data_IF_470027005590
#
_entry.id   IF_470027005590
#
_cell.length_a   1.000
_cell.length_b   1.000
_cell.length_c   1.000
_cell.angle_alpha   90.00
_cell.angle_beta   90.00
_cell.angle_gamma   90.00
#
_symmetry.space_group_name_H-M   'P 1'
#
loop_
_entity.id
_entity.type
_entity.pdbx_description
1 polymer ?
#
# COMPACT_ATOMS: atom_id res chain seq x y z
N UNK A 1 -12.65 -2.78 -22.33
CA UNK A 1 -11.43 -2.31 -21.36
C UNK A 1 -12.21 -2.17 -19.82
N UNK A 2 -11.40 -2.65 -19.06
CA UNK A 2 -12.15 -2.50 -17.70
C UNK A 2 -11.65 -0.95 -17.05
N UNK A 3 -13.05 -0.43 -16.75
CA UNK A 3 -13.24 0.92 -16.16
C UNK A 3 -12.53 0.53 -14.75
N UNK A 4 -11.61 1.31 -14.24
CA UNK A 4 -11.10 1.62 -13.00
C UNK A 4 -12.61 1.89 -11.97
N UNK A 5 -13.24 0.68 -10.94
CA UNK A 5 -14.15 0.66 -10.32
C UNK A 5 -14.14 2.27 -10.06
N UNK A 6 -15.50 2.93 -10.06
CA UNK A 6 -15.91 4.09 -9.55
C UNK A 6 -16.12 3.99 -8.34
N UNK A 7 -15.71 4.54 -7.08
CA UNK A 7 -15.56 3.61 -5.87
C UNK A 7 -17.20 5.22 -5.71
N UNK A 8 -16.28 6.69 -5.85
CA UNK A 8 -17.25 7.49 -5.74
C UNK A 8 -18.75 7.46 -6.10
N UNK A 9 -19.12 7.10 -7.75
CA UNK A 9 -19.70 6.61 -7.83
C UNK A 9 -20.71 5.44 -7.38
N UNK A 10 -20.29 4.57 -6.75
CA UNK A 10 -20.67 3.39 -5.99
C UNK A 10 -21.14 3.89 -4.51
N UNK A 11 -20.61 5.08 -3.76
CA UNK A 11 -20.91 5.65 -2.64
C UNK A 11 -21.95 6.49 -2.80
N UNK A 12 -22.21 6.70 -4.26
CA UNK A 12 -22.96 7.92 -5.09
C UNK A 12 -22.45 9.47 -4.42
N UNK A 13 -21.37 9.71 -4.23
CA UNK A 13 -20.83 10.58 -3.90
C UNK A 13 -20.08 11.31 -4.77
N UNK A 14 -19.74 12.70 -4.75
CA UNK A 14 -18.43 13.61 -6.23
C UNK A 14 -17.20 13.26 -5.00
N UNK A 15 -16.31 13.14 -6.72
CA UNK A 15 -14.65 12.88 -5.99
C UNK A 15 -14.36 13.83 -4.90
N UNK A 16 -15.05 15.49 -4.84
CA UNK A 16 -14.72 16.69 -3.90
C UNK A 16 -15.47 15.84 -2.83
N UNK A 17 -16.29 15.49 -2.34
CA UNK A 17 -17.01 15.29 -0.77
C UNK A 17 -15.24 14.88 -0.03
N UNK A 18 -16.13 15.58 1.29
CA UNK A 18 -15.10 15.43 2.46
C UNK A 18 -15.30 14.15 2.80
N UNK A 19 -14.59 13.59 3.85
CA UNK A 19 -14.30 12.62 4.86
C UNK A 19 -15.78 12.23 5.72
N UNK A 20 -16.04 13.14 6.06
CA UNK A 20 -17.46 13.18 6.73
C UNK A 20 -18.34 12.74 5.56
N UNK A 21 -18.70 13.16 4.61
CA UNK A 21 -19.40 12.90 3.49
C UNK A 21 -19.52 11.59 3.15
N UNK A 22 -18.54 11.21 2.78
CA UNK A 22 -18.13 9.50 3.08
C UNK A 22 -18.50 8.82 3.34
N UNK A 23 -18.64 9.04 5.23
CA UNK A 23 -18.73 8.22 6.32
C UNK A 23 -20.24 8.30 6.43
N UNK A 24 -20.93 9.33 5.53
CA UNK A 24 -22.21 9.22 5.81
C UNK A 24 -23.07 9.09 4.75
N UNK A 25 -22.55 8.86 3.73
CA UNK A 25 -22.91 8.25 2.70
C UNK A 25 -23.08 6.44 2.38
N UNK A 26 -21.78 5.70 3.53
CA UNK A 26 -21.69 4.52 3.68
C UNK A 26 -22.50 4.04 4.52
N UNK A 27 -23.06 5.06 5.69
CA UNK A 27 -23.91 4.44 6.71
C UNK A 27 -25.10 4.65 6.36
N UNK A 28 -25.82 5.15 5.14
CA UNK A 28 -26.79 5.04 4.47
C UNK A 28 -27.13 4.48 3.35
N UNK A 29 -26.11 3.83 2.67
CA UNK A 29 -26.20 3.08 1.98
C UNK A 29 -26.20 1.37 2.46
N UNK A 30 -24.80 1.22 3.94
CA UNK A 30 -25.18 0.25 4.38
C UNK A 30 -26.67 -0.08 5.27
N UNK A 31 -27.10 0.97 5.61
CA UNK A 31 -28.54 0.55 6.26
C UNK A 31 -28.97 0.28 5.05
N UNK A 32 -29.36 0.75 4.15
CA UNK A 32 -30.29 0.38 2.38
C UNK A 32 -30.03 -0.96 2.53
N UNK A 33 -28.91 -1.15 2.02
CA UNK A 33 -28.51 -2.95 1.62
C UNK A 33 -28.51 -3.73 2.71
N UNK A 34 -28.64 -3.31 4.35
CA UNK A 34 -28.21 -4.31 5.28
C UNK A 34 -28.99 -5.59 4.61
N UNK A 35 -29.02 -7.15 4.76
CA UNK A 35 -29.30 -7.76 4.90
C UNK A 35 -30.94 -8.19 5.43
N UNK A 36 -31.00 -7.54 6.87
CA UNK A 36 -31.95 -7.56 8.02
C UNK A 36 -33.37 -6.23 7.54
N UNK A 37 -32.74 -5.78 6.45
CA UNK A 37 -33.66 -4.58 5.57
C UNK A 37 -34.57 -4.78 4.59
N UNK A 38 -33.31 -4.93 4.00
CA UNK A 38 -33.95 -5.49 2.25
C UNK A 38 -34.00 -6.79 1.98
N UNK A 39 -35.87 -7.12 1.76
CA UNK A 39 -36.26 -8.30 1.40
C UNK A 39 -36.43 -8.12 0.30
N UNK A 40 -35.89 -7.18 -0.91
CA UNK A 40 -36.71 -7.55 -2.57
C UNK A 40 -35.10 -8.09 -3.20
N UNK A 41 -35.08 -9.39 -3.37
CA UNK A 41 -33.67 -10.10 -4.15
C UNK A 41 -32.15 -10.09 -3.67
N UNK A 42 -32.52 -11.06 -2.46
CA UNK A 42 -31.74 -11.25 -1.60
C UNK A 42 -30.13 -11.35 -2.62
N UNK A 43 -30.06 -11.68 -3.74
CA UNK A 43 -28.47 -11.70 -4.72
C UNK A 43 -28.62 -10.42 -4.97
N UNK A 44 -28.98 -9.32 -5.69
CA UNK A 44 -28.23 -7.84 -5.81
C UNK A 44 -28.35 -7.04 -4.59
N UNK A 45 -28.92 -7.20 -3.34
CA UNK A 45 -28.88 -6.47 -2.28
C UNK A 45 -27.00 -6.62 -1.36
N UNK A 46 -26.88 -8.56 -1.71
CA UNK A 46 -25.69 -9.26 -1.30
C UNK A 46 -24.27 -8.57 -2.17
N UNK A 47 -24.94 -8.33 -3.45
CA UNK A 47 -23.52 -7.93 -4.28
C UNK A 47 -23.26 -6.24 -4.11
N UNK A 48 -24.48 -5.50 -3.60
CA UNK A 48 -24.31 -4.37 -3.55
C UNK A 48 -23.53 -3.76 -2.38
N UNK A 49 -23.96 -4.56 -1.24
CA UNK A 49 -23.37 -4.52 -0.01
C UNK A 49 -21.67 -4.27 -0.33
N UNK A 50 -21.11 -5.63 -0.94
CA UNK A 50 -20.21 -5.77 -0.94
C UNK A 50 -18.86 -4.61 -1.50
N UNK A 51 -19.73 -4.52 -3.01
CA UNK A 51 -19.41 -3.31 -3.73
C UNK A 51 -19.10 -1.95 -2.71
N UNK A 52 -20.15 -2.01 -1.53
CA UNK A 52 -20.07 -0.62 -0.98
C UNK A 52 -19.09 -0.98 0.40
N UNK A 53 -18.76 -1.97 0.62
CA UNK A 53 -17.87 -1.91 1.51
C UNK A 53 -16.37 -1.85 1.07
N UNK A 54 -16.30 -2.48 -0.13
CA UNK A 54 -14.76 -2.15 -1.15
C UNK A 54 -14.94 -0.33 -1.52
N UNK A 55 -15.64 0.14 -1.46
CA UNK A 55 -15.75 1.02 -1.88
C UNK A 55 -15.25 2.09 -0.78
N UNK A 56 -15.85 1.73 0.58
CA UNK A 56 -15.71 2.63 1.37
C UNK A 56 -14.36 2.15 2.25
N UNK A 57 -13.25 1.32 1.95
CA UNK A 57 -12.46 0.48 2.73
C UNK A 57 -11.10 1.67 1.74
N UNK A 58 -11.55 1.82 0.74
CA UNK A 58 -10.63 3.01 -0.42
C UNK A 58 -10.92 3.93 -0.11
N UNK A 59 -12.09 4.72 -0.17
CA UNK A 59 -12.35 5.88 0.26
C UNK A 59 -12.46 6.47 1.58
N UNK A 60 -12.47 5.75 2.19
CA UNK A 60 -12.86 5.61 4.27
C UNK A 60 -11.33 6.46 5.09
N UNK A 61 -10.47 5.91 4.48
CA UNK A 61 -9.20 6.34 4.78
C UNK A 61 -8.86 7.60 3.78
N UNK A 62 -8.28 8.48 4.41
CA UNK A 62 -7.76 9.43 3.97
C UNK A 62 -5.94 9.32 3.20
N UNK A 63 -5.56 8.15 3.33
CA UNK A 63 -4.06 8.03 3.05
C UNK A 63 -4.32 6.73 1.27
N UNK A 64 -5.45 5.93 1.59
CA UNK A 64 -6.19 5.12 0.98
C UNK A 64 -6.75 5.95 -0.05
N UNK A 65 -7.20 6.74 0.19
CA UNK A 65 -8.37 8.06 -1.09
C UNK A 65 -7.10 8.66 -1.63
N UNK A 66 -6.29 9.38 -1.41
CA UNK A 66 -5.50 10.37 -1.74
C UNK A 66 -4.58 9.04 -2.58
N UNK A 67 -4.03 7.97 -2.67
CA UNK A 67 -3.92 6.74 -3.27
C UNK A 67 -4.23 6.40 -4.33
N UNK A 68 -5.79 6.16 -4.30
CA UNK A 68 -7.08 6.21 -5.72
C UNK A 68 -6.95 7.39 -6.26
N UNK A 69 -7.15 8.32 -5.73
CA UNK A 69 -6.94 9.57 -6.16
C UNK A 69 -6.04 9.93 -7.15
N UNK A 70 -4.76 9.41 -6.84
CA UNK A 70 -3.17 9.25 -7.27
C UNK A 70 -3.51 8.12 -8.86
N UNK A 71 -3.82 7.46 -8.63
CA UNK A 71 -3.62 6.16 -9.41
C UNK A 71 -4.76 6.59 -10.85
N UNK A 72 -6.32 7.13 -10.66
CA UNK A 72 -7.39 7.65 -11.07
C UNK A 72 -6.74 8.56 -11.67
N UNK A 73 -5.45 9.72 -11.51
CA UNK A 73 -5.37 10.65 -12.40
C UNK A 73 -4.75 9.94 -13.24
N UNK A 74 -3.59 9.43 -12.72
CA UNK A 74 -2.57 8.58 -13.59
C UNK A 74 -3.32 7.94 -14.46
N UNK A 75 -4.31 7.24 -14.57
CA UNK A 75 -4.83 6.87 -15.05
C UNK A 75 -5.20 7.78 -16.71
N UNK A 76 -6.03 8.79 -15.95
CA UNK A 76 -6.69 9.93 -17.06
C UNK A 76 -5.19 10.30 -17.68
N UNK A 77 -4.16 10.91 -17.40
CA UNK A 77 -2.83 11.09 -17.74
C UNK A 77 -2.44 10.38 -18.90
N UNK A 78 -2.45 8.42 -18.62
CA UNK A 78 -2.11 7.96 -19.60
C UNK A 78 -3.28 8.21 -21.12
N UNK A 79 -4.04 8.89 -20.94
CA UNK A 79 -4.95 8.93 -22.35
C UNK A 79 -5.25 10.24 -23.39
N UNK A 80 -3.98 10.81 -22.60
CA UNK A 80 -4.17 12.23 -23.46
C UNK A 80 -2.29 12.10 -23.77
N UNK A 81 -1.78 11.14 -24.64
CA UNK A 81 -0.85 11.64 -25.60
C UNK A 81 -1.27 10.70 -26.82
N UNK A 82 -1.68 11.84 -28.19
CA UNK A 82 -1.54 11.25 -29.47
C UNK A 82 -1.35 12.83 -29.78
N UNK A 83 -0.82 13.06 -30.85
CA UNK A 83 -0.97 14.52 -31.56
C UNK A 83 -0.47 15.80 -30.87
N UNK A 84 0.86 16.01 -30.62
CA UNK A 84 1.65 17.29 -31.53
C UNK A 84 3.67 17.26 -30.93
N UNK A 85 3.80 17.48 -31.72
CA UNK A 85 5.36 17.49 -31.19
C UNK A 85 5.62 19.22 -31.08
N UNK A 86 6.23 19.60 -30.06
CA UNK A 86 6.76 20.62 -29.95
C UNK A 86 8.19 20.65 -29.57
N UNK A 87 9.23 20.68 -30.56
CA UNK A 87 10.21 20.32 -29.85
C UNK A 87 11.16 21.90 -28.97
N UNK A 88 10.73 21.26 -27.60
CA UNK A 88 11.12 22.36 -26.46
C UNK A 88 12.51 21.81 -26.24
N UNK A 89 13.85 21.92 -26.50
CA UNK A 89 15.10 21.69 -26.50
C UNK A 89 14.91 21.48 -25.02
N UNK A 90 15.77 20.25 -23.92
CA UNK A 90 15.66 20.04 -22.67
C UNK A 90 15.92 21.44 -22.04
N UNK A 91 16.00 21.97 -21.11
CA UNK A 91 16.09 22.88 -20.30
C UNK A 91 17.24 21.98 -19.45
N UNK A 92 18.48 21.97 -19.33
CA UNK A 92 19.42 21.37 -18.32
C UNK A 92 18.23 20.97 -17.06
N UNK A 93 17.93 20.05 -16.76
CA UNK A 93 17.25 19.38 -15.25
C UNK A 93 18.08 19.66 -14.36
N UNK A 94 17.79 19.84 -13.35
CA UNK A 94 18.35 19.68 -12.02
C UNK A 94 17.96 18.07 -12.10
N UNK A 95 19.00 17.17 -12.33
CA UNK A 95 19.32 15.45 -12.15
C UNK A 95 19.45 15.30 -10.90
N UNK A 96 19.18 14.75 -9.88
CA UNK A 96 19.87 14.26 -9.09
C UNK A 96 20.63 13.62 -9.69
N UNK A 97 22.16 13.54 -9.02
CA UNK A 97 23.15 12.63 -9.29
C UNK A 97 22.69 11.20 -9.06
N UNK A 98 22.80 10.13 -9.71
CA UNK A 98 22.59 9.10 -9.54
C UNK A 98 23.32 8.22 -8.24
N UNK A 99 24.63 8.45 -7.86
CA UNK A 99 25.74 8.08 -7.03
C UNK A 99 25.12 8.73 -5.76
N UNK A 100 24.27 9.97 -5.77
CA UNK A 100 24.07 10.75 -4.70
C UNK A 100 22.77 10.32 -4.21
N UNK A 101 21.40 9.97 -5.67
CA UNK A 101 20.48 9.02 -4.72
C UNK A 101 20.73 7.69 -4.26
N UNK A 102 22.18 6.91 -5.15
CA UNK A 102 21.84 5.70 -4.68
C UNK A 102 22.83 5.66 -3.38
N UNK A 103 23.47 6.79 -2.97
CA UNK A 103 24.23 6.34 -1.71
C UNK A 103 23.13 7.08 -0.16
N UNK A 104 22.39 7.81 -1.23
CA UNK A 104 21.38 8.52 0.41
C UNK A 104 19.87 7.89 0.58
N UNK A 105 19.84 7.01 -0.38
CA UNK A 105 18.24 6.62 -0.51
C UNK A 105 18.07 5.16 -0.53
N UNK A 106 18.43 4.58 -1.63
CA UNK A 106 18.64 3.39 -2.24
C UNK A 106 19.27 2.40 -1.19
N UNK A 107 20.51 2.88 -0.66
CA UNK A 107 21.72 1.61 0.10
C UNK A 107 20.76 2.22 1.71
N UNK A 108 20.43 2.76 1.79
CA UNK A 108 19.69 3.05 3.60
C UNK A 108 18.51 2.36 3.57
N UNK A 109 17.66 2.43 2.14
CA UNK A 109 16.40 2.01 2.10
C UNK A 109 16.34 0.54 2.12
N UNK A 110 17.21 -0.43 1.29
CA UNK A 110 17.45 -1.90 1.11
C UNK A 110 17.91 -2.42 2.60
N UNK A 111 18.82 -1.71 3.09
CA UNK A 111 19.18 -2.17 4.53
C UNK A 111 18.47 -2.35 5.46
N UNK A 112 17.25 -1.17 5.57
CA UNK A 112 15.83 -1.46 6.81
C UNK A 112 15.14 -2.56 5.76
N UNK A 113 14.65 -2.46 4.58
CA UNK A 113 14.01 -3.10 3.97
C UNK A 113 14.33 -4.69 4.39
N UNK A 114 15.52 -4.93 4.30
CA UNK A 114 16.32 -6.51 4.69
C UNK A 114 15.73 -6.75 6.02
N UNK A 115 16.52 -5.29 6.92
CA UNK A 115 16.37 -5.60 8.61
C UNK A 115 15.08 -6.17 9.00
N UNK A 116 13.86 -5.66 8.11
CA UNK A 116 12.52 -5.63 8.81
C UNK A 116 11.76 -7.81 8.00
N UNK A 117 12.30 -8.19 6.26
CA UNK A 117 11.88 -9.09 5.73
C UNK A 117 12.33 -10.55 6.35
N UNK A 118 13.65 -10.10 6.30
CA UNK A 118 14.76 -11.26 6.81
C UNK A 118 14.84 -11.92 8.34
N UNK A 119 14.19 -11.59 9.48
CA UNK A 119 13.79 -12.18 10.80
C UNK A 119 12.40 -12.89 11.00
N UNK A 120 11.53 -12.39 9.45
CA UNK A 120 10.05 -12.42 9.68
C UNK A 120 9.71 -14.34 9.96
N UNK A 121 10.63 -14.59 9.38
CA UNK A 121 10.20 -16.14 9.01
C UNK A 121 10.93 -17.18 10.33
N UNK A 122 11.59 -16.75 10.87
CA UNK A 122 12.19 -17.10 12.31
C UNK A 122 11.39 -16.37 13.41
N UNK A 123 11.03 -15.26 13.18
CA UNK A 123 9.70 -14.98 14.22
C UNK A 123 8.15 -15.72 14.22
N UNK A 124 8.39 -15.61 13.11
CA UNK A 124 6.64 -16.74 12.91
C UNK A 124 7.12 -18.09 13.62
N UNK A 125 7.85 -18.63 13.36
CA UNK A 125 8.40 -20.27 13.80
C UNK A 125 8.37 -20.25 15.28
N UNK A 126 9.07 -19.32 15.84
CA UNK A 126 9.42 -19.23 17.39
C UNK A 126 7.57 -19.56 17.89
N UNK A 127 7.20 -18.41 17.03
CA UNK A 127 5.91 -17.88 17.65
C UNK A 127 4.89 -19.11 17.81
N UNK A 128 5.20 -19.66 16.45
CA UNK A 128 3.94 -21.04 15.91
C UNK A 128 4.48 -22.33 17.05
N UNK A 129 5.09 -21.96 17.70
CA UNK A 129 5.62 -23.47 19.01
C UNK A 129 4.61 -22.94 19.74
N UNK A 130 4.10 -21.55 20.32
CA UNK A 130 2.80 -21.63 21.30
C UNK A 130 2.52 -20.48 21.06
N UNK A 131 1.61 -19.65 20.49
CA UNK A 131 0.70 -18.53 20.25
C UNK A 131 0.29 -17.90 21.05
N UNK A 132 -0.07 -18.73 22.41
CA UNK A 132 -0.59 -18.15 23.41
C UNK A 132 0.24 -18.02 24.76
N UNK A 133 1.53 -18.36 24.10
CA UNK A 133 3.08 -17.79 25.54
C UNK A 133 3.31 -16.45 24.99
N UNK A 134 2.55 -15.88 26.51
CA UNK A 134 3.42 -14.20 26.61
C UNK A 134 4.43 -14.08 26.18
N UNK A 135 5.66 -14.68 26.41
CA UNK A 135 7.12 -14.32 26.47
C UNK A 135 7.30 -14.51 24.86
N UNK A 136 7.02 -15.46 23.98
CA UNK A 136 6.72 -15.36 22.74
C UNK A 136 6.18 -14.24 21.91
N UNK A 137 5.34 -13.73 22.32
CA UNK A 137 4.02 -13.14 21.95
C UNK A 137 4.46 -11.98 21.73
N UNK A 138 5.36 -11.17 23.60
CA UNK A 138 5.97 -9.88 23.26
C UNK A 138 7.38 -9.82 22.89
N UNK A 139 8.40 -10.91 21.79
CA UNK A 139 9.20 -10.90 21.27
C UNK A 139 9.25 -10.80 20.21
N UNK A 140 7.87 -11.14 19.42
CA UNK A 140 7.05 -10.59 18.11
C UNK A 140 6.45 -9.08 18.15
N UNK A 141 5.98 -9.06 19.47
CA UNK A 141 5.54 -7.31 19.57
C UNK A 141 6.49 -6.63 19.37
N UNK A 142 7.61 -6.34 19.84
CA UNK A 142 8.98 -6.18 20.58
C UNK A 142 9.45 -5.80 18.72
N UNK A 143 9.29 -7.18 17.73
CA UNK A 143 10.27 -6.91 16.28
C UNK A 143 8.78 -6.25 15.42
N UNK A 144 7.88 -6.32 15.72
CA UNK A 144 6.60 -5.33 14.90
C UNK A 144 6.89 -3.74 15.05
N UNK A 145 6.77 -3.29 16.37
CA UNK A 145 7.45 -2.67 17.01
C UNK A 145 8.13 -2.14 16.16
N UNK A 146 9.92 -2.10 16.39
CA UNK A 146 10.96 -1.80 15.43
C UNK A 146 11.08 -1.92 14.27
N UNK A 147 10.33 -3.19 13.83
CA UNK A 147 9.99 -2.91 12.08
C UNK A 147 9.05 -1.99 11.57
N UNK A 148 8.00 -1.28 12.45
CA UNK A 148 7.00 -0.05 12.45
C UNK A 148 7.99 0.93 11.99
N UNK A 149 8.66 1.26 13.23
CA UNK A 149 9.04 2.77 13.36
C UNK A 149 10.48 2.88 12.24
N UNK A 150 11.00 1.50 11.73
CA UNK A 150 12.22 1.13 10.29
C UNK A 150 11.60 1.84 9.56
N UNK A 151 10.97 0.92 8.69
CA UNK A 151 9.50 1.37 7.83
C UNK A 151 9.22 2.61 8.07
N UNK A 152 8.49 3.11 8.54
CA UNK A 152 8.24 4.82 8.82
C UNK A 152 9.86 5.71 8.74
N UNK A 153 10.87 5.24 8.88
CA UNK A 153 11.77 5.87 8.66
C UNK A 153 12.44 6.21 7.11
N UNK A 154 11.97 4.39 6.98
CA UNK A 154 12.85 4.59 5.45
C UNK A 154 11.59 5.30 4.37
N UNK A 155 10.48 5.37 4.44
CA UNK A 155 9.26 6.47 4.05
C UNK A 155 9.91 7.63 3.66
N UNK A 156 10.32 8.62 4.98
CA UNK A 156 10.83 9.78 5.37
C UNK A 156 12.02 9.92 4.44
N UNK A 157 12.81 8.66 4.52
CA UNK A 157 14.31 8.79 4.12
C UNK A 157 13.57 9.06 2.31
N UNK A 158 13.23 7.53 1.42
CA UNK A 158 12.71 7.53 0.45
C UNK A 158 11.75 9.15 0.07
N UNK A 159 11.42 9.83 0.63
CA UNK A 159 10.17 11.38 0.38
C UNK A 159 11.40 12.57 0.37
N UNK A 160 12.55 12.23 0.74
CA UNK A 160 13.82 13.29 0.98
C UNK A 160 14.39 13.96 0.14
N UNK A 161 14.76 13.08 -0.81
CA UNK A 161 15.21 13.53 -2.08
C UNK A 161 14.07 13.35 -3.58
N UNK A 162 14.00 14.15 -4.54
CA UNK A 162 13.31 13.74 -5.79
C UNK A 162 14.10 12.10 -6.26
N UNK A 163 13.47 11.46 -7.11
CA UNK A 163 13.55 10.27 -8.13
C UNK A 163 14.23 11.24 -9.07
N UNK A 164 15.54 10.41 -9.40
CA UNK A 164 16.39 10.51 -10.83
C UNK A 164 15.46 9.84 -11.70
N UNK A 165 14.76 10.87 -12.87
CA UNK A 165 14.35 9.71 -14.21
C UNK A 165 14.81 8.21 -14.93
N UNK A 166 15.53 8.11 -14.78
CA UNK A 166 16.43 6.92 -14.98
C UNK A 166 16.18 5.88 -14.09
N UNK A 167 15.71 6.30 -12.92
CA UNK A 167 15.84 4.97 -11.98
C UNK A 167 14.15 5.01 -11.55
N UNK A 168 13.34 5.92 -12.27
CA UNK A 168 11.75 5.57 -12.01
C UNK A 168 10.63 4.75 -11.39
N UNK A 169 11.34 3.73 -12.34
CA UNK A 169 11.04 2.25 -11.85
C UNK A 169 11.19 1.58 -10.65
N UNK A 170 12.49 1.82 -10.48
CA UNK A 170 13.15 1.28 -8.90
C UNK A 170 12.60 2.03 -8.32
N UNK A 171 12.35 3.31 -7.81
CA UNK A 171 11.28 4.02 -6.93
C UNK A 171 10.30 3.51 -6.64
N UNK A 172 9.34 3.51 -7.83
CA UNK A 172 8.37 2.83 -7.83
C UNK A 172 8.25 1.25 -6.84
N UNK A 173 8.87 0.66 -7.48
CA UNK A 173 9.06 -0.72 -6.63
C UNK A 173 9.47 -0.67 -5.33
N UNK A 174 10.19 0.29 -5.06
CA UNK A 174 10.80 0.42 -3.71
C UNK A 174 9.94 1.33 -3.12
N UNK A 175 8.75 2.11 -3.31
CA UNK A 175 7.33 2.48 -3.02
C UNK A 175 6.54 1.25 -2.53
N UNK A 176 5.99 0.61 -3.42
CA UNK A 176 5.69 -0.92 -3.40
C UNK A 176 5.98 -1.83 -2.41
N UNK A 177 6.74 -1.99 -2.04
CA UNK A 177 7.66 -2.75 -1.16
C UNK A 177 7.66 -2.46 0.09
N UNK A 178 7.71 -1.14 0.35
CA UNK A 178 7.43 -0.40 1.86
C UNK A 178 6.33 -0.05 2.21
N UNK A 179 5.41 -0.08 1.31
CA UNK A 179 3.81 0.26 1.78
C UNK A 179 2.86 -1.74 1.91
N UNK A 180 4.04 -2.29 1.07
CA UNK A 180 3.55 -3.69 1.38
C UNK A 180 4.12 -4.18 3.29
N UNK A 181 5.02 -3.80 3.12
CA UNK A 181 5.59 -4.14 4.80
C UNK A 181 4.63 -3.21 5.63
N UNK A 182 4.41 -2.25 5.29
CA UNK A 182 3.42 -1.23 6.56
C UNK A 182 2.22 -2.17 6.28
N UNK A 183 1.45 -2.31 5.72
CA UNK A 183 0.38 -3.15 5.75
C UNK A 183 0.12 -4.40 6.18
N UNK A 184 1.46 -5.42 6.06
CA UNK A 184 1.82 -6.47 7.13
C UNK A 184 1.85 -6.77 8.04
N UNK A 185 2.09 -5.02 8.57
CA UNK A 185 2.74 -4.74 9.90
C UNK A 185 1.51 -4.54 10.49
N UNK A 186 0.72 -3.83 9.90
CA UNK A 186 -0.36 -3.54 9.86
C UNK A 186 -1.69 -4.97 10.56
N UNK A 187 -1.45 -6.02 9.66
CA UNK A 187 -1.87 -7.12 9.86
C UNK A 187 -1.41 -8.13 10.99
N UNK A 188 0.16 -8.14 11.28
CA UNK A 188 0.96 -8.78 12.53
C UNK A 188 0.62 -8.55 13.96
N UNK A 189 -0.24 -6.68 13.54
CA UNK A 189 -0.68 -6.09 15.26
C UNK A 189 -1.80 -6.53 14.84
N UNK A 190 -2.67 -6.89 13.95
CA UNK A 190 -4.41 -7.01 14.71
C UNK A 190 -4.13 -8.65 14.85
N UNK A 191 -3.09 -9.35 14.06
CA UNK A 191 -3.29 -11.02 14.71
C UNK A 191 -2.64 -10.93 16.06
N UNK A 192 -1.99 -10.33 17.12
CA UNK A 192 -1.46 -10.29 18.21
C UNK A 192 -2.74 -9.87 18.83
N UNK A 193 -4.08 -9.36 18.61
CA UNK A 193 -4.86 -8.89 19.45
C UNK A 193 -6.09 -9.59 19.59
N UNK A 194 -5.89 -10.37 18.23
CA UNK A 194 -6.89 -11.33 18.16
C UNK A 194 -7.27 -12.74 17.76
N UNK A 195 -6.02 -13.61 17.74
CA UNK A 195 -5.30 -14.39 17.41
C UNK A 195 -5.91 -14.86 15.89
N UNK A 196 -6.33 -14.22 14.77
CA UNK A 196 -7.11 -14.57 13.90
C UNK A 196 -5.61 -15.34 12.71
N UNK A 197 -5.73 -16.66 12.48
CA UNK A 197 -5.10 -16.69 10.90
C UNK A 197 -4.79 -16.15 9.83
N UNK A 198 -6.26 -15.62 9.92
CA UNK A 198 -6.54 -14.54 8.13
C UNK A 198 -5.65 -13.46 8.28
N UNK A 199 -5.44 -12.55 9.87
CA UNK A 199 -4.13 -11.65 9.93
C UNK A 199 -3.23 -11.97 9.70
N UNK A 200 -2.81 -13.36 9.84
CA UNK A 200 -1.45 -13.66 10.39
C UNK A 200 -0.83 -14.07 8.77
N UNK A 201 -1.82 -14.98 8.03
CA UNK A 201 -1.66 -15.34 6.51
C UNK A 201 -1.87 -14.29 5.77
N UNK A 202 -1.73 -13.26 5.94
CA UNK A 202 -2.37 -11.79 4.77
C UNK A 202 -1.17 -11.04 4.99
N UNK A 203 -0.45 -10.84 6.85
CA UNK A 203 0.76 -10.14 6.64
C UNK A 203 1.96 -10.74 6.13
N UNK A 204 2.01 -12.42 6.30
CA UNK A 204 2.65 -12.68 5.70
C UNK A 204 2.80 -12.81 3.57
N UNK A 205 1.46 -12.70 3.44
CA UNK A 205 1.42 -12.76 2.00
C UNK A 205 1.84 -11.27 1.38
N UNK A 206 1.45 -10.45 1.89
CA UNK A 206 2.25 -8.71 2.44
C UNK A 206 3.82 -8.14 2.00
N UNK A 207 4.33 -9.37 2.86
CA UNK A 207 5.67 -9.20 3.20
C UNK A 207 6.80 -10.31 2.14
N UNK A 208 6.09 -11.53 1.87
CA UNK A 208 6.03 -12.28 0.67
C UNK A 208 6.07 -11.08 -0.36
N UNK A 209 5.01 -10.28 -1.05
CA UNK A 209 5.37 -9.23 -2.18
C UNK A 209 6.42 -8.52 -2.18
N UNK A 210 6.45 -8.03 -0.92
CA UNK A 210 7.65 -7.01 -0.14
C UNK A 210 9.00 -7.55 -0.93
N UNK A 211 9.16 -9.16 -0.27
CA UNK A 211 10.22 -9.88 -0.79
C UNK A 211 10.22 -9.46 -2.53
N UNK A 212 9.61 -9.92 -2.78
CA UNK A 212 9.48 -9.86 -4.47
C UNK A 212 9.84 -8.64 -5.01
N UNK A 213 9.36 -7.63 -4.86
CA UNK A 213 9.52 -6.30 -5.10
C UNK A 213 11.25 -5.41 -4.75
N UNK A 214 11.59 -6.18 -3.52
CA UNK A 214 13.14 -5.46 -3.03
C UNK A 214 14.23 -6.62 -4.05
N UNK A 215 13.73 -8.03 -4.59
CA UNK A 215 14.33 -8.48 -5.27
C UNK A 215 14.45 -8.29 -6.67
N UNK A 216 13.14 -7.40 -7.03
CA UNK A 216 13.48 -6.59 -8.58
C UNK A 216 14.18 -5.45 -8.43
N UNK A 217 14.15 -4.64 -7.63
CA UNK A 217 14.78 -4.07 -6.90
C UNK A 217 16.17 -4.01 -7.29
N UNK A 218 17.12 -4.65 -6.47
CA UNK A 218 18.28 -5.21 -6.60
C UNK A 218 18.74 -6.06 -7.90
N UNK A 219 18.61 -6.31 -8.65
CA UNK A 219 18.35 -6.74 -10.17
C UNK A 219 18.41 -5.88 -10.48
N UNK A 220 17.44 -4.84 -10.99
CA UNK A 220 17.75 -3.67 -11.55
C UNK A 220 19.10 -2.66 -10.89
N UNK A 221 19.16 -2.42 -10.14
CA UNK A 221 20.58 -1.54 -9.52
C UNK A 221 21.52 -2.26 -10.27
N UNK A 222 21.87 -3.81 -10.33
CA UNK A 222 23.05 -4.13 -10.22
C UNK A 222 22.93 -4.35 -11.77
N UNK A 223 21.81 -4.19 -12.66
CA UNK A 223 21.85 -3.84 -14.29
C UNK A 223 22.95 -2.16 -14.28
N UNK A 224 22.41 -1.66 -13.42
CA UNK A 224 22.93 -0.28 -13.62
C UNK A 224 24.36 0.31 -13.26
N UNK A 225 25.16 -0.59 -12.98
CA UNK A 225 26.71 -0.36 -12.54
C UNK A 225 27.57 -1.37 -13.99
#
# INVERSE_FOLDING_TARGET
MPSIPDHYRTLNISPRATQQEIKIAYRKLAKQFHPDVCETTAQQGKERIVEINQAYEVLGDEQHRRQYDHDRNAVMFRGIRSAQGVNVKPRRSTEVDLEVWLKKIYRPLNRTINAVIDPLEEQIEDLSADPFDDELMQVFMDYLEESKESVEQAQKIFQSLPNPANVARIARDLYYCLNHLSDGLEQFEWFTLNYSEDYLYTGQEMFHRAYQFSRQVRQAIAELG
#
